data_IF_752578824531
#
_entry.id   IF_752578824531
#
_cell.length_a   1.000
_cell.length_b   1.000
_cell.length_c   1.000
_cell.angle_alpha   90.00
_cell.angle_beta   90.00
_cell.angle_gamma   90.00
#
_symmetry.space_group_name_H-M   'P 1'
#
loop_
_entity.id
_entity.type
_entity.pdbx_description
1 polymer ?
#
# COMPACT_ATOMS: atom_id res chain seq x y z
N UNK A 1 12.23 -25.73 16.05
CA UNK A 1 11.00 -24.80 15.61
C UNK A 1 10.69 -23.49 14.70
N UNK A 2 9.69 -23.48 14.11
CA UNK A 2 9.95 -22.18 13.19
C UNK A 2 9.54 -21.26 13.99
N UNK A 3 8.76 -21.12 15.29
CA UNK A 3 8.43 -20.04 16.02
C UNK A 3 9.48 -19.29 16.48
N UNK A 4 11.06 -19.64 17.16
CA UNK A 4 11.98 -18.95 17.88
C UNK A 4 12.16 -17.48 16.68
N UNK A 5 12.56 -18.17 14.83
CA UNK A 5 13.66 -16.88 14.16
C UNK A 5 12.18 -15.89 14.04
N UNK A 6 11.33 -15.72 13.81
CA UNK A 6 10.51 -15.16 13.65
C UNK A 6 10.66 -13.10 14.84
N UNK A 7 10.57 -14.16 15.89
CA UNK A 7 10.71 -13.27 17.55
C UNK A 7 11.94 -13.15 17.52
N UNK A 8 13.14 -13.55 17.26
CA UNK A 8 13.97 -12.93 17.44
C UNK A 8 14.29 -12.09 16.37
N UNK A 9 14.04 -12.23 15.05
CA UNK A 9 14.23 -11.14 13.64
C UNK A 9 13.73 -9.92 14.49
N UNK A 10 12.23 -10.05 14.82
CA UNK A 10 11.78 -8.75 14.71
C UNK A 10 11.91 -8.36 16.57
N UNK A 11 12.53 -8.60 17.17
CA UNK A 11 13.14 -7.94 18.53
C UNK A 11 14.01 -7.88 18.25
N UNK A 12 15.24 -8.30 17.22
CA UNK A 12 16.26 -7.30 16.76
C UNK A 12 16.28 -6.04 16.30
N UNK A 13 15.20 -6.37 15.01
CA UNK A 13 14.36 -5.25 14.72
C UNK A 13 13.99 -3.80 15.45
N UNK A 14 13.45 -3.87 16.11
CA UNK A 14 12.71 -3.25 17.42
C UNK A 14 13.91 -2.18 17.75
N UNK A 15 14.75 -3.45 18.81
CA UNK A 15 16.30 -2.74 18.81
C UNK A 15 16.75 -2.14 18.84
N UNK A 16 17.08 -2.46 17.22
CA UNK A 16 17.87 -1.18 16.51
C UNK A 16 17.04 -0.01 16.24
N UNK A 17 15.89 -0.04 15.71
CA UNK A 17 15.05 1.48 15.23
C UNK A 17 14.54 2.21 16.85
N UNK A 18 14.78 1.73 17.68
CA UNK A 18 14.23 2.14 18.80
C UNK A 18 15.09 2.93 19.83
N UNK A 19 16.27 3.01 19.09
CA UNK A 19 17.86 3.42 19.71
C UNK A 19 17.40 5.13 20.29
N UNK A 20 17.00 5.47 18.88
CA UNK A 20 17.15 6.98 19.07
C UNK A 20 15.86 7.71 18.89
N UNK A 21 14.65 7.02 19.58
CA UNK A 21 13.20 7.11 19.49
C UNK A 21 12.92 7.58 21.18
N UNK A 22 11.76 8.14 21.82
CA UNK A 22 11.27 8.73 22.97
C UNK A 22 10.50 7.81 23.45
N UNK A 23 10.14 7.15 24.45
CA UNK A 23 9.93 6.46 25.41
C UNK A 23 8.64 5.91 24.70
N UNK A 24 8.03 7.36 24.27
CA UNK A 24 6.37 6.86 24.01
C UNK A 24 5.82 6.17 22.48
N UNK A 25 7.35 6.93 21.67
CA UNK A 25 7.58 5.84 20.39
C UNK A 25 8.03 4.17 20.73
N UNK A 26 9.56 4.04 21.95
CA UNK A 26 9.04 2.79 22.18
C UNK A 26 8.38 1.23 22.41
N UNK A 27 7.77 1.71 23.96
CA UNK A 27 6.44 1.92 24.29
C UNK A 27 5.78 1.27 22.75
N UNK A 28 5.23 2.31 22.07
CA UNK A 28 4.64 1.49 20.66
C UNK A 28 5.17 0.85 19.88
N UNK A 29 6.61 0.45 19.57
CA UNK A 29 7.33 -0.46 19.23
C UNK A 29 6.55 -1.83 20.00
N UNK A 30 6.91 -1.73 20.83
CA UNK A 30 7.09 -3.21 21.75
C UNK A 30 5.86 -3.83 22.08
N UNK A 31 4.79 -2.80 21.79
CA UNK A 31 3.11 -2.71 22.15
C UNK A 31 3.23 -3.88 20.16
N UNK A 32 3.12 -3.51 18.86
CA UNK A 32 3.48 -3.73 17.63
C UNK A 32 4.25 -4.92 17.67
N UNK A 33 5.17 -4.95 18.17
CA UNK A 33 6.06 -6.47 18.42
C UNK A 33 5.21 -7.66 18.93
N UNK A 34 4.96 -7.44 20.30
CA UNK A 34 3.95 -8.38 21.14
C UNK A 34 3.18 -8.66 19.77
N UNK A 35 2.27 -7.95 19.06
CA UNK A 35 0.92 -7.97 18.71
C UNK A 35 1.46 -9.17 17.93
N UNK A 36 2.78 -8.98 16.77
CA UNK A 36 3.24 -9.47 15.83
C UNK A 36 3.77 -10.92 15.54
N UNK A 37 4.17 -11.01 17.26
CA UNK A 37 4.85 -12.52 17.36
C UNK A 37 3.37 -13.08 17.94
N UNK A 38 2.29 -12.52 18.04
CA UNK A 38 0.84 -13.24 18.54
C UNK A 38 0.77 -13.87 16.99
N UNK A 39 0.15 -13.58 16.61
CA UNK A 39 -0.44 -13.11 14.93
C UNK A 39 0.67 -14.62 14.25
N UNK A 40 2.03 -14.33 14.15
CA UNK A 40 3.22 -15.19 13.70
C UNK A 40 2.67 -16.66 14.14
N UNK A 41 2.55 -17.10 15.72
CA UNK A 41 2.27 -17.81 16.05
C UNK A 41 1.18 -18.64 15.56
N UNK A 42 0.21 -17.86 15.17
CA UNK A 42 -1.45 -18.08 14.30
C UNK A 42 -0.77 -18.37 12.60
N UNK A 43 0.59 -18.37 12.66
CA UNK A 43 0.50 -18.15 11.00
C UNK A 43 0.03 -17.34 9.82
N UNK A 44 -0.51 -15.97 10.57
CA UNK A 44 -1.28 -15.05 9.96
C UNK A 44 -0.57 -14.06 9.41
N UNK A 45 0.79 -13.77 9.75
CA UNK A 45 2.16 -12.90 8.71
C UNK A 45 3.20 -13.18 8.76
N UNK A 46 4.07 -12.97 8.07
CA UNK A 46 5.14 -13.29 7.82
C UNK A 46 6.27 -12.10 7.81
N UNK A 47 7.52 -12.30 8.30
CA UNK A 47 8.75 -11.49 8.95
C UNK A 47 9.20 -10.63 7.56
N UNK A 48 8.88 -11.08 6.47
CA UNK A 48 9.34 -10.01 5.34
C UNK A 48 8.38 -8.85 5.25
N UNK A 49 7.46 -8.75 5.49
CA UNK A 49 6.02 -8.12 5.63
C UNK A 49 5.99 -7.21 6.80
N UNK A 50 5.84 -8.12 7.94
CA UNK A 50 6.63 -7.50 9.59
C UNK A 50 7.30 -6.38 9.45
N UNK A 51 8.37 -6.84 9.65
CA UNK A 51 9.43 -5.65 9.33
C UNK A 51 9.63 -4.18 9.00
N UNK A 52 8.75 -4.62 7.45
CA UNK A 52 7.87 -3.09 7.17
C UNK A 52 7.34 -2.53 7.79
N UNK A 53 6.10 -3.11 8.04
CA UNK A 53 5.23 -2.55 9.07
C UNK A 53 5.74 -1.76 10.10
N UNK A 54 6.21 -3.10 11.08
CA UNK A 54 7.65 -1.72 11.99
C UNK A 54 8.05 -0.68 11.31
N UNK A 55 8.88 -0.70 10.59
CA UNK A 55 9.54 0.18 9.98
C UNK A 55 8.26 1.82 9.78
N UNK A 56 7.56 1.37 8.97
CA UNK A 56 6.46 2.35 8.48
C UNK A 56 5.88 3.07 9.68
N UNK A 57 5.62 1.92 10.82
CA UNK A 57 5.18 2.20 12.03
C UNK A 57 5.75 3.25 12.75
N UNK A 58 6.92 2.70 13.33
CA UNK A 58 8.16 4.45 13.63
C UNK A 58 8.30 5.39 12.81
N UNK A 59 7.72 5.40 11.84
CA UNK A 59 7.71 6.68 10.98
C UNK A 59 6.95 7.73 11.23
N UNK A 60 5.22 6.66 11.23
CA UNK A 60 4.48 7.76 11.46
C UNK A 60 3.92 8.07 12.94
N UNK A 61 4.74 7.09 14.03
CA UNK A 61 5.13 7.24 15.37
C UNK A 61 5.52 8.78 15.57
N UNK A 62 6.52 8.20 14.91
CA UNK A 62 7.57 10.07 15.07
C UNK A 62 7.02 11.33 14.56
N UNK A 63 5.58 10.94 13.60
CA UNK A 63 4.85 12.14 13.11
C UNK A 63 3.77 12.47 14.02
N UNK A 64 3.97 11.77 15.35
CA UNK A 64 2.66 11.95 16.28
C UNK A 64 1.59 11.54 15.66
N UNK A 65 1.35 9.90 15.15
CA UNK A 65 0.91 9.41 15.29
C UNK A 65 0.04 8.05 16.39
N UNK A 66 -0.64 7.59 16.51
CA UNK A 66 -1.06 6.32 17.29
C UNK A 66 -1.16 5.35 16.23
N UNK A 67 -0.04 3.81 16.36
CA UNK A 67 -0.44 2.98 15.29
C UNK A 67 -0.41 2.12 15.52
N UNK A 68 -1.19 1.11 15.07
CA UNK A 68 -1.76 -0.26 15.44
C UNK A 68 -1.07 -1.11 13.81
N UNK A 69 -1.16 -2.44 13.80
CA UNK A 69 -0.67 -3.54 12.79
C UNK A 69 -1.75 -4.19 12.61
N UNK A 70 -1.80 -5.02 11.23
CA UNK A 70 -3.21 -5.67 11.23
C UNK A 70 -4.19 -5.10 11.73
N UNK A 71 -5.09 -4.13 11.62
CA UNK A 71 -5.72 -3.15 11.93
C UNK A 71 -7.28 -4.15 10.70
N UNK A 72 -8.33 -4.23 11.98
CA UNK A 72 -9.26 -4.91 10.90
C UNK A 72 -10.47 -3.76 10.74
N UNK A 73 -10.43 -3.16 9.39
CA UNK A 73 -11.47 -1.75 8.83
C UNK A 73 -13.02 -2.45 8.65
N UNK A 74 -13.44 -3.47 8.63
CA UNK A 74 -14.61 -3.93 8.88
C UNK A 74 -14.50 -4.82 7.45
N UNK A 75 -15.64 -5.45 7.16
CA UNK A 75 -16.32 -6.11 6.54
C UNK A 75 -15.42 -7.13 5.61
N UNK A 76 -14.33 -7.38 6.53
CA UNK A 76 -12.94 -8.41 6.14
C UNK A 76 -11.93 -8.00 5.65
N UNK A 77 -11.88 -7.06 5.83
CA UNK A 77 -10.78 -5.66 5.13
C UNK A 77 -9.88 -5.78 6.34
N UNK A 78 -8.35 -6.41 6.22
CA UNK A 78 -7.68 -5.93 7.36
C UNK A 78 -6.56 -5.33 7.27
N UNK A 79 -6.35 -4.16 7.56
CA UNK A 79 -4.72 -3.46 6.53
C UNK A 79 -3.68 -3.33 7.41
N UNK A 80 -2.49 -3.19 6.67
CA UNK A 80 -1.88 -3.89 7.00
C UNK A 80 -0.45 -2.67 8.46
N UNK A 81 -0.64 -1.27 7.88
CA UNK A 81 -0.42 -0.36 9.40
C UNK A 81 -1.56 0.88 9.34
N UNK A 82 -2.43 0.94 10.47
CA UNK A 82 -3.21 1.66 11.02
C UNK A 82 -2.84 2.96 11.71
N UNK A 83 -2.94 3.98 11.25
CA UNK A 83 -3.12 5.15 12.23
C UNK A 83 -3.73 6.22 12.20
N UNK A 84 -3.75 6.70 13.76
CA UNK A 84 -4.67 7.93 13.92
C UNK A 84 -3.94 9.09 14.39
N UNK A 85 -4.15 10.15 14.00
CA UNK A 85 -3.94 11.43 14.72
C UNK A 85 -5.19 12.67 15.12
N UNK A 86 -5.40 12.82 16.37
CA UNK A 86 -6.14 13.79 15.95
C UNK A 86 -7.46 13.15 15.98
N UNK A 87 -8.64 13.48 15.08
CA UNK A 87 -9.53 13.08 14.31
C UNK A 87 -9.54 12.04 13.14
N UNK A 88 -8.37 12.07 12.17
CA UNK A 88 -7.93 11.66 11.17
C UNK A 88 -7.54 10.46 11.55
N UNK A 89 -7.18 9.72 10.26
CA UNK A 89 -7.40 7.86 10.06
C UNK A 89 -6.45 7.80 8.86
N UNK A 90 -5.32 7.09 9.39
CA UNK A 90 -4.09 6.77 7.67
C UNK A 90 -4.54 4.97 7.75
N UNK A 91 -4.23 4.71 6.50
CA UNK A 91 -3.93 3.34 6.43
C UNK A 91 -2.78 2.93 5.26
N UNK A 92 -2.05 2.49 5.50
CA UNK A 92 -0.83 1.88 4.09
C UNK A 92 -0.82 0.46 4.48
N UNK A 93 -1.05 0.55 3.07
CA UNK A 93 -0.77 -0.89 2.71
C UNK A 93 0.60 -1.30 2.22
N UNK A 94 1.04 -2.17 2.74
CA UNK A 94 2.30 -2.81 2.03
C UNK A 94 2.46 -4.07 0.80
N UNK A 95 3.09 -3.54 -0.05
CA UNK A 95 3.25 -3.94 -1.42
C UNK A 95 4.85 -4.65 -1.69
N UNK A 96 4.62 -6.11 -1.40
CA UNK A 96 6.47 -6.36 -1.68
C UNK A 96 6.26 -6.78 -3.21
N UNK A 97 5.57 -7.20 -4.25
CA UNK A 97 5.68 -7.39 -5.77
C UNK A 97 5.52 -9.10 -5.65
N UNK A 98 4.73 -9.92 -4.86
CA UNK A 98 4.25 -11.44 -4.78
C UNK A 98 3.22 -11.57 -5.80
N UNK A 99 3.98 -12.40 -6.85
CA UNK A 99 3.05 -12.99 -7.60
C UNK A 99 2.50 -14.36 -7.63
N UNK A 100 1.49 -14.94 -7.48
CA UNK A 100 1.73 -16.07 -7.84
C UNK A 100 1.41 -16.93 -8.81
N UNK A 101 2.18 -18.39 -8.72
CA UNK A 101 2.13 -18.93 -9.84
C UNK A 101 0.93 -19.19 -10.74
N UNK A 102 -0.12 -19.08 -10.28
CA UNK A 102 -1.03 -19.07 -11.60
C UNK A 102 -1.02 -17.88 -12.46
N UNK A 103 -0.66 -16.82 -12.04
CA UNK A 103 -0.30 -15.35 -13.02
C UNK A 103 1.07 -15.17 -13.16
N UNK A 104 2.18 -16.24 -13.73
CA UNK A 104 3.48 -16.22 -14.15
C UNK A 104 3.39 -15.60 -15.32
N UNK A 105 2.19 -16.00 -16.16
CA UNK A 105 1.74 -15.55 -17.35
C UNK A 105 1.49 -14.33 -17.97
N UNK A 106 1.29 -13.56 -16.43
CA UNK A 106 0.44 -12.18 -16.24
C UNK A 106 0.90 -11.24 -15.44
N UNK A 107 1.99 -11.28 -15.06
CA UNK A 107 2.54 -10.80 -13.56
C UNK A 107 2.05 -9.14 -13.17
N UNK A 108 2.61 -8.61 -14.52
CA UNK A 108 2.54 -7.16 -14.32
C UNK A 108 0.65 -7.09 -14.55
N UNK A 109 0.69 -7.38 -15.15
CA UNK A 109 -1.13 -7.26 -15.70
C UNK A 109 -1.85 -7.62 -13.95
N UNK A 110 -1.69 -8.72 -13.15
CA UNK A 110 -2.19 -9.33 -11.79
C UNK A 110 -1.40 -7.95 -11.03
N UNK A 111 -0.08 -7.53 -10.91
CA UNK A 111 0.36 -6.52 -9.99
C UNK A 111 -0.56 -5.60 -10.06
N UNK A 112 -0.56 -5.06 -11.37
CA UNK A 112 -1.63 -3.36 -11.58
C UNK A 112 -3.20 -3.89 -10.98
N UNK A 113 -3.61 -4.85 -11.41
CA UNK A 113 -4.83 -5.28 -10.85
C UNK A 113 -5.12 -5.09 -9.17
N UNK A 114 -3.55 -5.80 -8.49
CA UNK A 114 -4.00 -6.26 -7.28
C UNK A 114 -3.87 -4.29 -6.86
N UNK A 115 -2.90 -3.68 -7.32
CA UNK A 115 -2.47 -2.04 -6.56
C UNK A 115 -3.77 -1.62 -6.70
N UNK A 116 -4.65 -1.43 -8.11
CA UNK A 116 -5.63 -0.63 -7.99
C UNK A 116 -6.30 -1.41 -7.31
N UNK A 117 -7.31 -2.52 -6.76
CA UNK A 117 -8.07 -3.30 -5.63
C UNK A 117 -7.72 -2.82 -4.86
N UNK A 118 -6.51 -2.66 -4.38
CA UNK A 118 -6.00 -2.36 -2.85
C UNK A 118 -6.23 -0.19 -2.59
N UNK A 119 -6.03 -0.18 -3.73
CA UNK A 119 -5.82 1.59 -3.33
C UNK A 119 -7.33 1.53 -3.18
N UNK A 120 -8.71 0.94 -4.12
CA UNK A 120 -9.76 1.24 -4.09
C UNK A 120 -10.91 0.72 -2.77
N UNK A 121 -10.30 -0.14 -2.49
CA UNK A 121 -11.40 -0.79 -1.35
C UNK A 121 -11.26 -0.32 -0.12
N UNK A 122 -9.39 0.03 0.16
CA UNK A 122 -9.26 -0.02 1.62
C UNK A 122 -9.31 1.84 1.94
N UNK A 123 -8.96 2.53 0.87
CA UNK A 123 -9.06 4.04 0.92
C UNK A 123 -10.46 5.13 1.40
N UNK A 124 -11.56 4.10 0.75
CA UNK A 124 -13.01 4.50 1.09
C UNK A 124 -13.33 4.51 2.00
N UNK A 125 -12.09 3.32 3.35
CA UNK A 125 -12.34 3.54 4.87
C UNK A 125 -11.44 4.31 6.01
N UNK A 126 -10.57 4.98 5.68
CA UNK A 126 -9.99 5.84 6.30
C UNK A 126 -9.90 7.10 5.66
N UNK A 127 -9.53 8.59 5.95
CA UNK A 127 -9.26 9.73 5.82
C UNK A 127 -7.50 9.51 4.68
N UNK A 128 -7.20 9.19 4.99
CA UNK A 128 -5.77 8.61 4.30
C UNK A 128 -5.52 7.68 4.33
N UNK A 129 -4.70 7.47 2.86
CA UNK A 129 -4.47 6.11 2.37
C UNK A 129 -3.37 6.06 1.66
N UNK A 130 -2.59 5.12 2.23
CA UNK A 130 -0.73 5.08 1.32
C UNK A 130 -0.67 3.70 0.88
N UNK A 131 0.83 3.54 -0.17
CA UNK A 131 1.10 2.15 -0.25
C UNK A 131 2.61 2.30 0.13
N UNK A 132 2.99 1.58 0.49
CA UNK A 132 4.13 1.05 1.05
C UNK A 132 4.70 -0.16 0.41
N UNK A 133 6.28 0.32 -0.24
CA UNK A 133 6.78 -0.76 -0.96
C UNK A 133 8.90 -0.45 -0.20
N UNK A 134 9.45 -2.06 -0.79
CA UNK A 134 10.44 -1.85 -0.29
C UNK A 134 11.48 -1.05 -1.93
N UNK A 135 12.66 -0.52 -1.35
CA UNK A 135 13.31 0.03 -2.87
C UNK A 135 13.57 -0.36 -3.69
N UNK A 136 13.67 -1.57 -3.53
CA UNK A 136 14.09 -2.58 -4.74
C UNK A 136 12.90 -3.14 -5.68
N UNK A 137 11.25 -2.74 -5.10
CA UNK A 137 10.32 -3.20 -6.33
C UNK A 137 9.94 -2.10 -6.94
N UNK A 138 9.41 -1.84 -7.90
CA UNK A 138 8.31 -1.00 -8.88
C UNK A 138 7.04 -1.11 -8.61
N UNK A 139 6.39 -0.13 -7.90
CA UNK A 139 5.15 -0.12 -8.16
C UNK A 139 4.07 0.29 -9.52
N UNK A 140 3.48 -0.90 -9.89
CA UNK A 140 2.50 -0.36 -10.99
C UNK A 140 1.32 0.40 -10.79
N UNK A 141 1.09 1.71 -10.50
CA UNK A 141 -0.41 2.86 -9.99
C UNK A 141 -1.03 2.72 -11.19
N UNK A 142 -2.44 2.57 -11.71
CA UNK A 142 -2.91 2.82 -12.98
C UNK A 142 -2.96 4.77 -12.43
N UNK A 143 -2.61 4.95 -13.43
CA UNK A 143 -2.20 6.42 -14.01
C UNK A 143 -3.88 7.66 -13.30
N UNK A 144 -4.72 6.75 -13.52
CA UNK A 144 -6.20 7.42 -13.11
C UNK A 144 -6.23 7.44 -11.56
N UNK A 145 -5.37 6.33 -11.30
CA UNK A 145 -5.70 6.06 -9.16
C UNK A 145 -4.93 7.07 -9.06
N UNK A 146 -3.79 7.63 -9.15
CA UNK A 146 -2.51 8.57 -9.12
C UNK A 146 -3.64 9.71 -9.05
N UNK A 147 -3.91 10.50 -9.50
CA UNK A 147 -4.88 11.37 -9.60
C UNK A 147 -6.00 11.64 -8.50
N UNK A 148 -6.43 12.87 -8.03
CA UNK A 148 -7.62 12.96 -6.76
C UNK A 148 -8.57 12.82 -7.69
N UNK A 149 -9.47 12.18 -6.86
CA UNK A 149 -10.98 11.60 -7.48
C UNK A 149 -11.34 12.67 -8.41
N UNK A 150 -11.78 13.98 -8.34
CA UNK A 150 -12.06 15.10 -9.11
C UNK A 150 -11.65 15.03 -10.51
N UNK A 151 -10.47 14.88 -10.51
CA UNK A 151 -10.34 14.83 -11.86
C UNK A 151 -9.78 13.64 -13.37
N UNK A 152 -10.85 12.49 -12.38
CA UNK A 152 -11.06 11.44 -13.14
C UNK A 152 -12.38 11.34 -14.00
N UNK A 153 -11.65 11.11 -15.47
CA UNK A 153 -13.00 11.02 -16.28
C UNK A 153 -13.72 9.31 -16.00
N UNK A 154 -14.80 9.28 -16.36
CA UNK A 154 -15.41 8.21 -16.20
C UNK A 154 -15.05 6.72 -17.24
N UNK A 155 -14.50 6.97 -18.44
CA UNK A 155 -13.53 6.09 -19.32
C UNK A 155 -12.63 5.83 -18.31
N UNK A 156 -11.81 6.28 -17.80
CA UNK A 156 -10.58 6.01 -16.62
C UNK A 156 -11.11 5.20 -15.35
N UNK A 157 -12.39 5.43 -15.15
CA UNK A 157 -12.93 4.63 -13.82
C UNK A 157 -13.40 3.09 -14.78
N UNK A 158 -13.93 3.06 -15.61
CA UNK A 158 -14.53 1.76 -16.28
C UNK A 158 -13.30 0.93 -16.68
N UNK A 159 -12.07 1.76 -17.18
CA UNK A 159 -10.37 0.97 -17.27
C UNK A 159 -10.00 0.54 -16.20
N UNK A 160 -10.36 0.95 -14.44
CA UNK A 160 -10.22 0.76 -13.76
C UNK A 160 -10.65 -0.73 -13.36
N UNK A 161 -12.21 -0.28 -13.23
CA UNK A 161 -13.13 -1.87 -13.36
C UNK A 161 -12.48 -2.94 -14.17
N UNK A 162 -12.91 -2.18 -15.21
CA UNK A 162 -11.80 -3.73 -16.15
C UNK A 162 -10.76 -4.44 -15.72
N UNK A 163 -9.68 -3.69 -15.41
CA UNK A 163 -8.44 -3.98 -14.99
C UNK A 163 -8.79 -4.92 -13.61
N UNK A 164 -9.55 -4.35 -12.13
CA UNK A 164 -9.66 -5.34 -11.26
C UNK A 164 -10.50 -6.49 -11.85
N UNK A 165 -12.13 -6.24 -12.45
CA UNK A 165 -12.65 -7.61 -12.69
C UNK A 165 -11.91 -9.00 -13.46
N UNK A 166 -10.70 -8.72 -13.66
CA UNK A 166 -10.20 -9.57 -14.34
C UNK A 166 -9.59 -11.05 -12.94
N UNK A 167 -9.18 -10.47 -12.01
CA UNK A 167 -8.35 -11.13 -11.25
C UNK A 167 -9.60 -11.13 -9.71
N UNK A 168 -10.27 -9.61 -9.54
CA UNK A 168 -10.96 -9.39 -8.36
C UNK A 168 -12.31 -9.48 -7.98
N UNK A 169 -13.22 -9.69 -8.49
CA UNK A 169 -14.65 -10.94 -8.79
C UNK A 169 -15.40 -10.95 -7.12
N UNK A 170 -14.53 -11.48 -6.38
CA UNK A 170 -15.40 -11.73 -5.41
C UNK A 170 -14.96 -11.64 -3.88
N UNK A 171 -15.77 -9.92 -3.34
CA UNK A 171 -16.42 -9.15 -3.70
C UNK A 171 -15.93 -8.50 -5.09
N UNK A 172 -16.44 -7.81 -5.90
CA UNK A 172 -16.79 -7.50 -7.27
C UNK A 172 -16.65 -5.88 -6.27
N UNK A 173 -15.25 -5.05 -7.48
CA UNK A 173 -14.61 -3.23 -7.19
C UNK A 173 -16.25 -2.70 -7.33
N UNK A 174 -16.72 -1.68 -6.70
CA UNK A 174 -17.79 -0.75 -7.87
C UNK A 174 -17.66 0.52 -8.45
N UNK A 175 -18.21 1.31 -9.27
CA UNK A 175 -17.47 2.64 -9.99
C UNK A 175 -17.41 3.47 -8.99
N UNK A 176 -18.18 3.36 -8.12
CA UNK A 176 -18.72 4.49 -6.87
C UNK A 176 -17.25 3.95 -5.90
N UNK A 177 -16.83 3.06 -5.35
CA UNK A 177 -15.42 2.98 -4.79
C UNK A 177 -14.14 3.41 -5.64
N UNK A 178 -14.30 2.64 -6.83
CA UNK A 178 -13.05 3.41 -7.23
C UNK A 178 -12.99 4.94 -7.69
N UNK A 179 -14.26 5.34 -8.42
CA UNK A 179 -14.59 7.04 -8.32
C UNK A 179 -13.93 7.48 -7.22
N UNK A 180 -14.66 7.17 -5.97
CA UNK A 180 -13.74 7.90 -4.55
C UNK A 180 -12.84 7.61 -3.97
N UNK A 181 -12.34 6.17 -4.63
CA UNK A 181 -10.88 5.77 -4.29
C UNK A 181 -10.00 6.93 -4.34
N UNK A 182 -9.08 7.37 -3.37
CA UNK A 182 -7.67 8.34 -3.11
C UNK A 182 -6.63 7.70 -2.29
N UNK A 183 -5.58 7.62 -3.42
CA UNK A 183 -4.00 7.02 -2.76
C UNK A 183 -3.57 8.39 -2.64
N UNK A 184 -2.74 8.50 -1.54
CA UNK A 184 -2.42 10.03 -0.64
C UNK A 184 -1.24 10.01 -0.89
N UNK A 185 -0.20 8.66 -0.37
CA UNK A 185 1.49 8.86 -0.35
C UNK A 185 1.85 7.43 -1.02
N UNK A 186 3.19 7.29 -1.28
CA UNK A 186 3.87 6.02 -1.81
C UNK A 186 4.87 6.55 -0.80
N UNK A 187 4.93 4.87 0.57
CA UNK A 187 6.16 4.86 1.17
C UNK A 187 6.99 4.09 0.83
N UNK A 188 8.53 4.53 0.72
CA UNK A 188 9.40 3.56 -0.02
C UNK A 188 10.17 3.10 1.65
N UNK A 189 9.88 2.24 1.88
CA UNK A 189 10.36 1.35 3.27
C UNK A 189 12.00 0.60 3.19
N UNK A 190 12.85 1.45 3.35
CA UNK A 190 14.08 0.67 3.46
C UNK A 190 14.24 0.46 5.39
N UNK A 191 14.30 -0.90 4.83
CA UNK A 191 14.37 -2.08 6.24
C UNK A 191 15.72 -1.79 6.73
N UNK A 192 16.63 -1.47 5.91
CA UNK A 192 17.95 -1.98 6.35
C UNK A 192 18.74 -0.22 6.92
N UNK A 193 17.90 0.77 5.62
CA UNK A 193 18.83 2.23 6.97
C UNK A 193 17.68 2.74 7.62
N UNK A 194 16.39 1.83 8.03
CA UNK A 194 15.98 2.19 9.05
C UNK A 194 14.94 3.88 8.79
N UNK A 195 14.92 3.95 7.32
CA UNK A 195 14.28 4.92 6.51
C UNK A 195 13.29 4.69 6.14
N UNK A 196 12.15 6.11 5.93
CA UNK A 196 10.66 5.69 5.49
C UNK A 196 10.69 7.56 4.22
N UNK A 197 11.07 7.23 2.99
CA UNK A 197 10.54 8.38 2.26
C UNK A 197 9.23 8.28 1.68
N UNK A 198 8.53 9.68 1.28
CA UNK A 198 7.44 9.61 0.93
C UNK A 198 7.57 10.42 -0.31
N UNK A 199 6.48 9.90 -1.14
CA UNK A 199 6.24 10.50 -2.49
C UNK A 199 4.88 10.75 -2.81
N UNK A 200 5.00 11.83 -3.40
CA UNK A 200 3.52 11.96 -4.41
C UNK A 200 3.06 11.16 -5.20
N UNK A 201 2.07 10.77 -5.30
CA UNK A 201 1.35 9.54 -5.96
C UNK A 201 1.57 9.82 -7.55
N UNK A 202 1.57 11.24 -7.84
CA UNK A 202 1.27 11.44 -9.36
C UNK A 202 3.17 11.40 -9.76
N UNK A 203 3.70 12.06 -8.79
CA UNK A 203 5.02 12.43 -9.33
C UNK A 203 5.94 10.72 -9.19
N UNK A 204 5.49 9.82 -8.35
CA UNK A 204 5.75 8.60 -8.16
C UNK A 204 5.90 8.04 -9.79
N UNK A 205 4.21 7.60 -9.92
CA UNK A 205 3.96 7.54 -11.19
C UNK A 205 4.07 7.91 -12.69
N UNK A 206 5.19 9.49 -12.72
CA UNK A 206 5.57 10.22 -13.83
C UNK A 206 6.95 9.01 -13.65
N UNK A 207 7.55 9.43 -12.69
CA UNK A 207 8.89 8.64 -12.65
C UNK A 207 9.46 7.52 -13.27
N UNK A 208 8.58 6.27 -12.24
CA UNK A 208 8.22 5.16 -13.02
C UNK A 208 7.61 5.10 -14.39
N UNK A 209 7.08 5.38 -14.58
CA UNK A 209 6.65 5.71 -16.05
C UNK A 209 7.89 5.74 -17.37
N UNK A 210 8.64 7.09 -17.11
CA UNK A 210 9.71 7.69 -17.64
C UNK A 210 10.82 6.47 -17.61
N UNK A 211 10.95 5.76 -16.13
CA UNK A 211 12.26 4.85 -15.94
C UNK A 211 11.99 3.06 -16.76
N UNK A 212 10.69 2.78 -17.21
CA UNK A 212 9.90 2.19 -17.86
C UNK A 212 9.89 1.98 -18.78
N UNK A 213 10.10 3.61 -20.15
CA UNK A 213 9.78 3.80 -21.21
C UNK A 213 8.23 3.33 -21.36
N UNK A 214 7.66 3.48 -20.32
CA UNK A 214 6.16 3.49 -20.67
C UNK A 214 5.58 4.44 -21.31
N UNK A 215 5.24 4.59 -22.79
CA UNK A 215 4.88 5.91 -23.65
C UNK A 215 3.29 5.74 -22.97
N UNK A 216 2.99 6.51 -22.33
CA UNK A 216 1.66 6.86 -21.45
C UNK A 216 0.84 7.40 -23.23
N UNK A 217 -0.37 6.24 -23.63
CA UNK A 217 -0.60 7.01 -25.16
C UNK A 217 -1.61 7.91 -24.88
N UNK A 218 -1.41 9.63 -25.21
CA UNK A 218 -2.41 10.30 -24.84
C UNK A 218 -3.32 10.35 -25.43
N UNK A 219 -4.31 10.87 -24.72
CA UNK A 219 -6.08 10.57 -25.03
C UNK A 219 -6.28 11.48 -26.57
N UNK A 220 -6.41 10.60 -27.69
CA UNK A 220 -6.70 11.56 -28.81
C UNK A 220 -7.07 12.39 -29.05
N UNK A 221 -7.14 13.62 -29.51
CA UNK A 221 -7.68 15.04 -29.37
C UNK A 221 -9.05 14.70 -29.39
N UNK A 222 -9.60 15.52 -28.80
CA UNK A 222 -11.04 15.43 -28.60
C UNK A 222 -11.29 16.68 -30.26
N UNK A 223 -11.73 15.75 -31.00
CA UNK A 223 -11.95 16.59 -31.99
C UNK A 223 -11.24 16.04 -33.73
N UNK A 224 -11.39 14.53 -34.26
CA UNK A 224 -11.98 14.22 -35.03
C UNK A 224 -13.22 13.64 -35.70
N UNK A 225 -13.96 14.30 -35.56
CA UNK A 225 -14.87 13.99 -36.45
C UNK A 225 -14.22 13.44 -37.65
N UNK A 226 -14.51 12.79 -38.30
CA UNK A 226 -14.16 11.86 -39.31
C UNK A 226 -15.87 11.56 -40.02
N UNK A 227 -15.89 12.94 -41.15
CA UNK A 227 -17.44 12.76 -42.05
C UNK A 227 -17.02 11.47 -43.10
N UNK A 228 -18.26 10.96 -43.26
CA UNK A 228 -18.17 10.22 -44.12
C UNK A 228 -17.77 9.04 -44.43
#
# INVERSE_FOLDING_TARGET
>A
MPGNKFEEDVEALVDRISRNTDQDVRRGLENLKERLIELSRRGLVKINHSVMELVCAKHLMLKGYEVDVEHDLGEGLVCDVYAVKGHGTLAVEVETGFVPPENALDPELYCRARVASKITRYSVRVDKFGLGIPPYYVLQIPPSLAKPPRFRAMGEIEEVKSLCDLYYKNPPVSLEEIRNSRLHTVYIIDVAGDLVSEVDPELYVSTVNDLLNITVAASPPAGAQRRF
#
